data_IF_080997446324
#
_entry.id   IF_080997446324
#
_cell.length_a   1.000
_cell.length_b   1.000
_cell.length_c   1.000
_cell.angle_alpha   90.00
_cell.angle_beta   90.00
_cell.angle_gamma   90.00
#
_symmetry.space_group_name_H-M   'P 1'
#
loop_
_entity.id
_entity.type
_entity.pdbx_description
1 polymer ?
#
# COMPACT_ATOMS: atom_id res chain seq x y z
N UNK A 1 -2.98 28.85 -30.88
CA UNK A 1 -1.54 28.01 -31.34
C UNK A 1 -1.59 27.35 -29.57
N UNK A 2 -1.88 25.85 -29.98
CA UNK A 2 -1.28 24.95 -28.87
C UNK A 2 0.29 25.01 -28.19
N UNK A 3 0.72 25.64 -27.04
CA UNK A 3 2.27 25.54 -26.83
C UNK A 3 2.79 24.30 -26.96
N UNK A 4 3.76 23.95 -27.78
CA UNK A 4 4.07 22.79 -27.48
C UNK A 4 5.06 22.16 -26.75
N UNK A 5 4.66 21.48 -25.82
CA UNK A 5 5.50 20.92 -24.75
C UNK A 5 6.53 20.24 -25.09
N UNK A 6 7.81 20.52 -24.96
CA UNK A 6 8.75 20.06 -24.95
C UNK A 6 9.22 18.72 -24.02
N UNK A 7 8.33 18.66 -22.99
CA UNK A 7 8.45 17.37 -22.47
C UNK A 7 8.56 16.49 -23.03
N UNK A 8 9.50 15.22 -22.93
CA UNK A 8 9.42 13.62 -23.62
C UNK A 8 8.02 13.26 -22.59
N UNK A 9 7.37 12.44 -23.25
CA UNK A 9 5.93 11.31 -22.76
C UNK A 9 6.36 10.33 -21.82
N UNK A 10 5.52 10.61 -20.70
CA UNK A 10 5.60 9.29 -20.06
C UNK A 10 5.28 8.15 -20.91
N UNK A 11 6.05 6.49 -20.57
CA UNK A 11 5.86 5.62 -21.18
C UNK A 11 5.07 4.79 -21.18
N UNK A 12 3.85 4.97 -21.58
CA UNK A 12 2.20 4.07 -21.71
C UNK A 12 2.42 2.78 -20.41
N UNK A 13 1.66 2.92 -19.12
CA UNK A 13 1.69 1.54 -18.69
C UNK A 13 0.90 0.53 -19.72
N UNK A 14 1.00 -0.68 -18.92
CA UNK A 14 0.52 -1.73 -19.66
C UNK A 14 -0.02 -2.37 -17.63
N UNK A 15 -1.13 -3.77 -18.27
CA UNK A 15 -1.06 -4.80 -17.09
C UNK A 15 0.03 -5.28 -16.83
N UNK A 16 0.00 -5.82 -15.76
CA UNK A 16 1.42 -6.71 -14.86
C UNK A 16 0.64 -8.13 -15.57
N UNK A 17 -0.20 -8.36 -16.04
CA UNK A 17 -0.82 -9.84 -16.74
C UNK A 17 -1.20 -10.84 -15.27
N UNK A 18 -1.38 -11.60 -15.55
CA UNK A 18 -1.76 -13.01 -14.59
C UNK A 18 -0.08 -13.77 -14.02
N UNK A 19 0.59 -13.44 -14.67
CA UNK A 19 2.32 -14.20 -14.47
C UNK A 19 3.41 -13.08 -14.11
N UNK A 20 2.90 -12.23 -13.51
CA UNK A 20 3.58 -10.85 -12.84
C UNK A 20 4.48 -11.34 -11.25
N UNK A 21 3.72 -12.45 -10.89
CA UNK A 21 5.01 -13.40 -9.70
C UNK A 21 6.16 -13.98 -10.28
N UNK A 22 6.22 -14.32 -11.37
CA UNK A 22 7.20 -14.77 -12.09
C UNK A 22 8.82 -14.07 -11.99
N UNK A 23 8.15 -12.60 -12.07
CA UNK A 23 9.36 -11.76 -12.47
C UNK A 23 9.20 -10.91 -10.88
N UNK A 24 7.97 -10.73 -10.47
CA UNK A 24 8.20 -10.12 -8.91
C UNK A 24 9.01 -10.83 -7.69
N UNK A 25 8.10 -11.76 -7.60
CA UNK A 25 7.89 -13.21 -6.19
C UNK A 25 8.39 -14.34 -7.13
N UNK A 26 9.32 -14.65 -7.46
CA UNK A 26 10.19 -15.85 -7.95
C UNK A 26 9.59 -17.11 -7.36
N UNK A 27 10.13 -17.03 -5.83
CA UNK A 27 9.86 -18.36 -4.88
C UNK A 27 8.50 -18.33 -4.59
N UNK A 28 7.63 -17.31 -4.72
CA UNK A 28 6.54 -17.63 -4.65
C UNK A 28 5.87 -18.71 -5.43
N UNK A 29 6.52 -18.17 -6.86
CA UNK A 29 5.93 -19.25 -7.75
C UNK A 29 6.79 -20.58 -8.07
N UNK A 30 7.47 -20.65 -7.05
CA UNK A 30 8.09 -22.18 -6.84
C UNK A 30 9.69 -22.34 -7.96
N UNK A 31 10.50 -20.93 -8.49
CA UNK A 31 11.13 -20.62 -9.04
C UNK A 31 12.57 -20.09 -7.96
N UNK A 32 12.77 -21.13 -7.29
CA UNK A 32 13.81 -21.01 -6.21
C UNK A 32 15.38 -20.74 -6.91
N UNK A 33 16.20 -20.07 -6.02
CA UNK A 33 17.71 -19.73 -6.69
C UNK A 33 18.00 -19.01 -7.51
N UNK A 34 17.07 -18.04 -8.10
CA UNK A 34 17.46 -16.58 -8.22
C UNK A 34 17.58 -15.50 -7.36
N UNK A 35 16.94 -15.57 -6.21
CA UNK A 35 16.91 -14.76 -4.93
C UNK A 35 16.92 -15.80 -3.81
N UNK A 36 17.04 -15.69 -2.42
CA UNK A 36 17.39 -16.12 -1.55
C UNK A 36 15.95 -16.20 -0.62
N UNK A 37 15.77 -15.01 -1.00
CA UNK A 37 14.10 -14.40 -0.59
C UNK A 37 13.48 -13.57 -1.30
N UNK A 38 12.16 -13.80 -1.93
CA UNK A 38 11.68 -12.68 -2.77
C UNK A 38 11.32 -11.42 -1.98
N UNK A 39 12.22 -10.45 -2.86
CA UNK A 39 12.30 -9.15 -2.35
C UNK A 39 10.63 -8.30 -1.77
N UNK A 40 11.15 -7.82 -0.96
CA UNK A 40 9.85 -7.29 0.31
C UNK A 40 9.11 -7.81 1.12
N UNK A 41 9.56 -9.14 1.05
CA UNK A 41 8.58 -10.26 1.79
C UNK A 41 8.75 -10.33 3.77
N UNK A 42 9.90 -9.61 4.10
CA UNK A 42 10.22 -8.99 5.00
C UNK A 42 10.65 -7.93 5.13
N UNK A 43 9.75 -6.73 6.46
CA UNK A 43 9.46 -5.46 6.48
C UNK A 43 10.71 -5.21 7.54
N UNK A 44 10.06 -6.30 8.69
CA UNK A 44 10.98 -6.31 9.82
C UNK A 44 11.72 -6.60 10.56
N UNK A 45 12.46 -6.89 11.65
CA UNK A 45 13.16 -7.87 12.38
C UNK A 45 12.84 -7.56 13.73
N UNK A 46 13.73 -8.23 14.28
CA UNK A 46 13.86 -8.18 16.25
C UNK A 46 14.02 -7.07 16.37
N UNK A 47 14.68 -6.18 15.76
CA UNK A 47 15.10 -4.62 16.49
C UNK A 47 14.72 -3.53 15.79
N UNK A 48 13.62 -3.83 14.80
CA UNK A 48 13.06 -2.56 14.39
C UNK A 48 12.03 -1.91 15.54
N UNK A 49 11.83 -0.71 15.53
CA UNK A 49 10.92 0.12 16.47
C UNK A 49 9.86 0.24 16.31
N UNK A 50 9.16 0.17 17.37
CA UNK A 50 7.59 0.52 17.18
C UNK A 50 6.54 -0.64 17.29
N UNK A 51 5.49 -0.34 17.70
CA UNK A 51 4.36 -1.40 17.36
C UNK A 51 3.89 -2.33 16.48
N UNK A 52 4.40 -3.68 16.51
CA UNK A 52 3.98 -4.97 15.89
C UNK A 52 2.99 -4.78 15.08
N UNK A 53 2.63 -4.78 13.70
CA UNK A 53 1.10 -4.81 13.40
C UNK A 53 1.33 -5.99 12.16
N UNK A 54 0.09 -6.62 12.20
CA UNK A 54 -0.29 -7.11 10.68
C UNK A 54 -1.64 -6.87 9.71
N UNK A 55 -0.91 -6.29 8.83
CA UNK A 55 -1.74 -5.97 7.72
C UNK A 55 -2.17 -6.73 6.59
N UNK A 56 -3.89 -7.41 6.73
CA UNK A 56 -4.06 -8.55 5.59
C UNK A 56 -5.07 -7.72 5.26
N UNK A 57 -6.11 -8.77 4.32
CA UNK A 57 -7.32 -8.20 3.75
C UNK A 57 -7.27 -9.20 2.33
N UNK A 58 -7.84 -8.59 1.63
CA UNK A 58 -8.53 -9.24 -0.01
C UNK A 58 -8.97 -8.17 -0.40
N UNK A 59 -8.34 -8.39 -2.70
CA UNK A 59 -9.10 -7.64 -3.19
C UNK A 59 -9.79 -8.30 -4.34
N UNK A 60 -11.26 -7.47 -3.99
CA UNK A 60 -12.69 -7.97 -4.69
C UNK A 60 -12.69 -7.53 -6.00
N UNK A 61 -12.55 -8.17 -7.02
CA UNK A 61 -13.54 -7.04 -8.25
C UNK A 61 -15.33 -7.12 -8.67
N UNK A 62 -15.91 -6.50 -9.25
CA UNK A 62 -17.05 -5.93 -8.94
C UNK A 62 -18.00 -6.86 -9.03
N UNK A 63 -17.46 -8.11 -9.23
CA UNK A 63 -18.56 -9.14 -8.88
C UNK A 63 -18.60 -10.13 -7.42
N UNK A 64 -17.80 -9.28 -6.58
CA UNK A 64 -17.39 -10.04 -5.37
C UNK A 64 -16.49 -11.09 -4.90
N UNK A 65 -15.49 -11.16 -6.14
CA UNK A 65 -14.51 -12.64 -6.35
C UNK A 65 -13.43 -11.77 -5.85
N UNK A 66 -12.95 -12.74 -4.62
CA UNK A 66 -11.14 -12.32 -4.32
C UNK A 66 -10.29 -12.71 -5.62
N UNK A 67 -9.27 -11.65 -5.99
CA UNK A 67 -8.80 -11.70 -6.66
C UNK A 67 -7.48 -12.97 -6.39
N UNK A 68 -6.98 -13.60 -6.60
CA UNK A 68 -5.96 -14.65 -6.70
C UNK A 68 -4.83 -14.66 -7.35
N UNK A 69 -4.68 -13.58 -8.17
CA UNK A 69 -3.67 -13.43 -9.29
C UNK A 69 -3.18 -11.83 -8.64
N UNK A 70 -3.27 -10.97 -7.79
CA UNK A 70 -2.69 -9.82 -7.47
C UNK A 70 -1.53 -10.05 -6.76
N UNK A 71 -0.81 -8.67 -7.14
CA UNK A 71 0.03 -8.43 -6.35
C UNK A 71 0.01 -6.83 -5.83
N UNK A 72 0.52 -6.92 -4.65
CA UNK A 72 0.71 -5.64 -4.11
C UNK A 72 1.71 -5.19 -3.50
N UNK A 73 1.86 -3.73 -3.65
CA UNK A 73 2.97 -2.93 -2.58
C UNK A 73 2.76 -2.04 -1.61
N UNK A 74 3.30 -2.09 -0.82
CA UNK A 74 3.50 -1.15 0.48
C UNK A 74 4.67 -0.04 0.50
N UNK A 75 4.15 1.10 0.82
CA UNK A 75 5.18 2.00 0.80
C UNK A 75 4.61 2.74 2.01
N UNK A 76 5.61 2.62 3.49
CA UNK A 76 5.66 3.69 4.58
C UNK A 76 6.30 4.49 5.08
N UNK A 77 6.19 5.45 6.12
CA UNK A 77 7.31 5.45 7.45
C UNK A 77 7.59 4.72 8.27
N UNK A 78 8.32 4.72 9.53
CA UNK A 78 8.75 4.14 10.24
C UNK A 78 7.54 4.13 11.74
N UNK A 79 7.72 4.00 12.59
CA UNK A 79 7.20 4.51 13.86
C UNK A 79 7.10 5.75 14.23
N UNK A 80 8.37 6.23 14.22
CA UNK A 80 8.55 7.92 13.69
C UNK A 80 8.24 8.75 13.30
N UNK A 81 7.60 8.48 11.54
CA UNK A 81 7.31 9.16 10.94
C UNK A 81 8.53 9.37 9.90
N UNK A 82 9.36 9.01 9.87
CA UNK A 82 10.37 9.27 8.67
C UNK A 82 10.46 7.77 7.68
N UNK A 83 10.77 8.33 6.48
CA UNK A 83 10.59 7.23 5.29
C UNK A 83 12.33 6.91 5.28
N UNK A 84 12.61 5.33 4.92
CA UNK A 84 13.87 5.06 4.54
C UNK A 84 14.40 5.40 3.15
N UNK A 85 13.85 6.40 3.04
CA UNK A 85 14.35 6.76 1.34
C UNK A 85 15.22 8.08 1.35
N UNK A 86 16.35 8.26 0.56
CA UNK A 86 17.19 9.62 0.05
C UNK A 86 16.60 10.44 0.18
N UNK A 87 15.25 10.49 -0.12
CA UNK A 87 14.30 12.13 -0.12
C UNK A 87 13.88 11.75 1.43
N UNK A 88 13.77 11.59 2.22
CA UNK A 88 13.99 11.79 3.44
C UNK A 88 15.04 13.03 4.02
N UNK A 89 14.34 13.97 4.20
CA UNK A 89 15.56 15.19 4.87
C UNK A 89 15.42 15.45 6.41
N UNK A 90 14.61 15.03 7.07
CA UNK A 90 13.74 15.33 8.80
C UNK A 90 14.86 14.48 9.24
N UNK A 91 15.25 13.42 8.96
CA UNK A 91 16.43 12.68 9.62
C UNK A 91 16.24 11.51 9.40
N UNK A 92 17.11 10.44 10.04
CA UNK A 92 17.42 8.67 9.81
C UNK A 92 16.21 8.17 10.21
N UNK A 93 15.30 7.42 9.32
CA UNK A 93 14.60 6.63 9.72
C UNK A 93 15.49 5.21 10.24
N UNK A 94 14.50 4.14 11.04
CA UNK A 94 14.66 3.16 11.63
C UNK A 94 15.42 2.73 10.81
N UNK A 95 17.36 1.74 10.79
CA UNK A 95 17.99 1.29 9.89
C UNK A 95 17.21 -0.57 10.03
N UNK A 96 17.07 -0.56 10.47
CA UNK A 96 15.99 -1.70 10.70
C UNK A 96 14.81 -2.31 10.23
N UNK A 97 13.79 -1.46 9.89
CA UNK A 97 12.56 -1.03 8.68
C UNK A 97 13.18 -0.72 7.58
N UNK A 98 12.58 -1.23 6.37
CA UNK A 98 12.49 -1.48 4.90
C UNK A 98 11.77 -0.33 4.54
N UNK A 99 10.49 -0.03 5.22
CA UNK A 99 9.45 0.63 4.61
C UNK A 99 8.66 0.15 3.33
N UNK A 100 9.26 -0.52 2.45
CA UNK A 100 8.71 -1.18 1.63
C UNK A 100 8.48 -2.48 1.73
N UNK A 101 7.36 -3.02 1.12
CA UNK A 101 6.90 -4.12 1.52
C UNK A 101 6.48 -4.48 -0.11
N UNK A 102 6.08 -6.04 -0.69
CA UNK A 102 5.42 -6.50 -2.04
C UNK A 102 5.18 -7.98 -1.43
N UNK A 103 3.58 -8.05 -1.72
CA UNK A 103 2.91 -9.48 -1.00
C UNK A 103 1.97 -9.88 -2.72
N UNK A 104 2.22 -11.07 -2.79
CA UNK A 104 1.10 -11.73 -4.12
C UNK A 104 0.01 -12.14 -3.17
N UNK A 105 -1.32 -11.89 -3.54
CA UNK A 105 -2.13 -12.64 -3.13
C UNK A 105 -2.09 -14.47 -2.83
N UNK A 106 -2.47 -15.09 -2.01
CA UNK A 106 -2.96 -16.05 -1.86
C UNK A 106 -3.24 -16.72 -2.53
N UNK A 107 -2.79 -18.06 -3.49
CA UNK A 107 -3.71 -18.52 -4.71
C UNK A 107 -4.75 -19.48 -4.34
N UNK A 108 -5.23 -19.67 -2.76
CA UNK A 108 -6.30 -20.42 -2.71
C UNK A 108 -7.25 -19.51 -1.83
N UNK A 109 -6.96 -18.49 -0.87
CA UNK A 109 -7.61 -17.87 -0.30
C UNK A 109 -7.88 -16.44 -0.74
N UNK A 110 -6.87 -15.87 -2.01
CA UNK A 110 -7.01 -14.19 -2.24
C UNK A 110 -6.91 -13.60 -1.16
N UNK A 111 -5.92 -13.87 0.05
CA UNK A 111 -5.61 -13.23 1.01
C UNK A 111 -4.28 -12.53 0.78
N UNK A 112 -3.84 -10.96 1.01
CA UNK A 112 -2.51 -10.35 1.03
C UNK A 112 -2.40 -10.71 2.79
N UNK A 113 -1.11 -10.11 2.66
CA UNK A 113 -0.51 -10.55 4.59
C UNK A 113 0.73 -9.09 4.10
N UNK A 114 1.22 -8.10 5.56
CA UNK A 114 2.40 -8.00 5.68
C UNK A 114 2.45 -7.69 7.07
N UNK A 115 3.56 -8.10 7.29
CA UNK A 115 3.86 -7.64 8.93
C UNK A 115 4.94 -6.22 8.79
N UNK A 116 4.61 -5.52 9.87
CA UNK A 116 5.36 -4.22 9.53
C UNK A 116 4.70 -3.72 11.09
N UNK A 117 5.46 -2.52 11.25
CA UNK A 117 4.58 -1.21 12.16
C UNK A 117 3.66 -0.50 12.05
N UNK A 118 3.41 0.07 12.73
CA UNK A 118 2.29 1.23 12.89
C UNK A 118 3.20 2.45 12.10
N UNK A 119 2.85 2.83 11.13
CA UNK A 119 3.32 4.10 10.60
C UNK A 119 3.27 5.38 11.88
N UNK A 120 4.62 5.97 11.93
CA UNK A 120 3.96 7.48 12.73
C UNK A 120 3.76 8.20 11.71
N UNK A 121 3.00 9.48 12.28
CA UNK A 121 2.63 10.86 11.19
C UNK A 121 3.71 11.51 10.61
N UNK A 122 3.48 11.95 9.75
CA UNK A 122 4.16 12.34 8.48
C UNK A 122 3.58 13.72 8.06
N UNK A 123 4.33 14.64 7.59
CA UNK A 123 4.07 16.16 7.60
C UNK A 123 3.55 16.20 6.38
N UNK A 124 2.42 16.89 5.77
CA UNK A 124 2.08 17.55 4.38
C UNK A 124 2.37 18.47 4.03
N UNK A 125 2.74 19.07 2.72
CA UNK A 125 3.04 19.62 1.95
C UNK A 125 3.07 21.30 2.69
N UNK A 126 2.27 21.68 3.38
CA UNK A 126 1.69 22.84 4.12
C UNK A 126 2.35 22.79 5.94
N UNK A 127 2.80 21.00 5.99
CA UNK A 127 3.62 21.35 7.27
C UNK A 127 2.47 20.79 8.06
N UNK A 128 1.00 20.56 8.16
CA UNK A 128 0.10 19.98 8.97
C UNK A 128 0.31 18.28 8.93
N UNK A 129 0.07 17.49 9.88
CA UNK A 129 0.43 16.40 9.96
C UNK A 129 -1.05 15.18 9.26
N UNK A 130 -0.53 14.47 8.65
CA UNK A 130 -1.20 13.56 7.89
C UNK A 130 -1.24 12.05 9.02
N UNK A 131 -2.35 11.67 9.06
CA UNK A 131 -2.71 10.58 10.14
C UNK A 131 -1.95 9.87 9.42
N UNK A 132 -1.80 8.49 10.68
CA UNK A 132 -0.69 7.13 10.28
C UNK A 132 -1.60 6.39 9.15
N UNK A 133 -0.70 6.49 7.94
CA UNK A 133 -1.10 5.49 6.71
C UNK A 133 -0.17 4.95 6.07
N UNK A 134 -0.52 3.70 5.40
CA UNK A 134 0.29 2.88 4.42
C UNK A 134 -0.20 3.56 3.35
N UNK A 135 0.58 3.41 2.13
CA UNK A 135 0.08 3.73 0.76
C UNK A 135 0.69 2.04 0.09
N UNK A 136 -0.25 2.00 -0.89
CA UNK A 136 -0.40 0.90 -1.21
C UNK A 136 -0.65 0.84 -2.77
N UNK A 137 0.20 0.13 -3.63
CA UNK A 137 -0.04 -0.33 -5.20
C UNK A 137 -0.59 -1.09 -5.48
N UNK A 138 -1.35 -1.73 -6.51
CA UNK A 138 -2.19 -2.82 -6.58
C UNK A 138 -1.91 -2.98 -8.28
N UNK A 139 -1.57 -4.43 -8.64
CA UNK A 139 -1.92 -4.65 -10.05
C UNK A 139 -2.24 -5.88 -10.10
N UNK A 140 -2.95 -6.18 -11.08
CA UNK A 140 -3.51 -8.13 -11.45
C UNK A 140 -3.57 -7.93 -13.26
N UNK A 141 -3.89 -8.74 -13.22
CA UNK A 141 -4.63 -9.15 -15.19
C UNK A 141 -6.00 -8.31 -14.87
N UNK A 142 -5.96 -7.65 -15.72
CA UNK A 142 -7.01 -6.52 -16.16
C UNK A 142 -6.76 -5.14 -15.33
N UNK A 143 -5.84 -4.69 -14.49
CA UNK A 143 -5.63 -3.60 -14.08
C UNK A 143 -4.35 -2.88 -15.53
N UNK A 144 -4.87 -1.65 -16.57
CA UNK A 144 -4.08 -1.26 -17.25
C UNK A 144 -3.03 -0.55 -16.54
N UNK A 145 -3.22 0.61 -15.56
CA UNK A 145 -2.35 1.13 -14.66
C UNK A 145 -2.54 1.06 -13.38
N UNK A 146 -1.08 0.78 -12.74
CA UNK A 146 -1.56 -0.05 -11.26
C UNK A 146 -2.00 1.01 -10.45
N UNK A 147 -3.04 0.68 -9.31
CA UNK A 147 -3.93 1.30 -8.87
C UNK A 147 -3.81 1.52 -7.46
N UNK A 148 -3.81 3.05 -6.70
CA UNK A 148 -2.87 3.34 -5.65
C UNK A 148 -4.12 3.83 -4.38
N UNK A 149 -3.64 3.64 -3.49
CA UNK A 149 -4.73 3.68 -2.31
C UNK A 149 -4.08 4.15 -1.31
N UNK A 150 -4.21 3.98 0.29
CA UNK A 150 -3.92 4.67 1.11
C UNK A 150 -4.75 3.24 2.08
N UNK A 151 -4.34 2.85 3.45
CA UNK A 151 -4.50 2.29 4.44
C UNK A 151 -4.14 3.48 5.43
N UNK A 152 -5.63 3.81 6.05
CA UNK A 152 -5.43 4.31 7.58
C UNK A 152 -6.23 3.53 8.37
N UNK A 153 -6.11 3.73 10.13
CA UNK A 153 -6.01 3.02 10.84
C UNK A 153 -7.40 3.55 11.85
N UNK A 154 -8.26 2.36 12.51
CA UNK A 154 -9.49 2.54 12.98
C UNK A 154 -9.21 3.45 14.31
N UNK A 155 -8.30 3.21 15.56
CA UNK A 155 -7.86 3.42 16.72
C UNK A 155 -7.58 5.24 16.34
N UNK A 156 -7.08 5.59 14.85
CA UNK A 156 -6.46 6.74 14.94
C UNK A 156 -7.87 7.65 14.87
N UNK A 157 -8.53 7.80 14.88
CA UNK A 157 -10.37 8.78 14.52
C UNK A 157 -9.53 10.13 14.20
N UNK A 158 -9.16 10.64 15.64
CA UNK A 158 -8.84 12.26 15.79
C UNK A 158 -7.93 12.66 14.81
N UNK A 159 -6.78 11.81 14.37
CA UNK A 159 -6.00 12.38 13.59
C UNK A 159 -6.31 11.96 12.07
N UNK A 160 -7.21 10.89 11.70
CA UNK A 160 -7.91 11.03 10.26
C UNK A 160 -8.81 12.21 9.98
N UNK A 161 -9.47 12.51 10.92
CA UNK A 161 -10.53 14.15 11.04
C UNK A 161 -9.85 14.76 10.95
N UNK A 162 -8.50 15.04 10.55
CA UNK A 162 -7.41 16.29 10.67
C UNK A 162 -6.58 15.75 9.64
N UNK A 163 -6.50 15.06 9.12
CA UNK A 163 -5.95 14.33 7.86
C UNK A 163 -5.75 15.42 6.47
N UNK A 164 -4.86 16.23 5.56
CA UNK A 164 -5.39 17.15 4.67
C UNK A 164 -5.86 16.03 3.50
N UNK A 165 -5.61 14.90 3.51
CA UNK A 165 -5.68 14.12 2.34
C UNK A 165 -7.61 13.64 2.21
N UNK A 166 -7.25 13.27 3.79
CA UNK A 166 -8.97 12.90 3.96
C UNK A 166 -10.03 14.04 4.14
N UNK A 167 -9.72 15.05 4.31
CA UNK A 167 -10.83 16.38 3.93
C UNK A 167 -10.83 16.81 2.99
N UNK A 168 -9.64 16.86 2.18
CA UNK A 168 -9.83 16.52 0.61
C UNK A 168 -10.79 15.66 -0.47
N UNK A 169 -11.27 14.75 0.18
CA UNK A 169 -12.25 14.18 0.02
C UNK A 169 -13.64 14.43 -0.04
N UNK A 170 -14.49 14.64 -1.14
CA UNK A 170 -15.70 15.37 -1.26
C UNK A 170 -16.77 14.54 -1.05
N UNK A 171 -16.71 12.98 -1.58
CA UNK A 171 -17.66 11.81 -0.61
C UNK A 171 -17.50 11.36 0.43
N UNK A 172 -17.22 12.05 1.62
CA UNK A 172 -17.33 11.59 3.10
C UNK A 172 -17.73 10.49 2.99
N UNK A 173 -18.62 9.75 2.78
CA UNK A 173 -19.29 8.79 2.86
C UNK A 173 -18.09 7.08 2.59
N UNK A 174 -17.49 7.70 1.66
CA UNK A 174 -16.33 7.11 1.17
C UNK A 174 -15.23 6.91 1.80
N UNK A 175 -14.71 7.97 2.66
CA UNK A 175 -13.81 7.76 3.51
C UNK A 175 -13.50 6.50 4.66
N UNK A 176 -14.65 5.80 4.85
CA UNK A 176 -14.25 4.57 5.67
C UNK A 176 -14.01 3.54 4.77
N UNK A 177 -13.91 3.49 3.31
CA UNK A 177 -12.95 2.59 2.98
C UNK A 177 -11.84 2.48 2.53
N UNK A 178 -11.24 3.74 3.00
CA UNK A 178 -9.73 3.73 3.24
C UNK A 178 -9.21 3.52 4.66
N UNK A 179 -10.04 2.67 5.45
CA UNK A 179 -9.60 2.49 7.07
C UNK A 179 -9.61 1.08 7.35
N UNK A 180 -8.76 0.21 7.61
CA UNK A 180 -8.63 -0.46 8.18
C UNK A 180 -9.25 -1.04 9.43
N UNK A 181 -9.81 -2.03 9.71
CA UNK A 181 -10.51 -2.29 11.23
C UNK A 181 -9.28 -3.36 12.07
N UNK A 182 -9.24 -2.97 13.13
CA UNK A 182 -8.51 -3.97 14.28
C UNK A 182 -9.19 -4.68 14.91
N UNK A 183 -8.07 -5.75 14.27
CA UNK A 183 -8.92 -7.13 15.23
C UNK A 183 -7.82 -8.28 15.74
N UNK A 184 -7.64 -8.07 16.98
CA UNK A 184 -6.46 -8.32 17.67
C UNK A 184 -5.20 -7.62 17.60
N UNK A 185 -4.44 -8.17 17.21
CA UNK A 185 -3.03 -7.71 16.32
C UNK A 185 -2.96 -7.27 14.84
N UNK A 186 -3.65 -7.37 14.54
CA UNK A 186 -3.96 -7.40 12.90
C UNK A 186 -5.04 -5.92 12.36
N UNK A 187 -4.54 -5.54 11.50
CA UNK A 187 -5.81 -4.40 10.82
C UNK A 187 -6.12 -5.04 9.52
N UNK A 188 -7.60 -5.11 9.14
CA UNK A 188 -8.24 -5.29 7.99
C UNK A 188 -8.29 -4.76 7.48
N UNK A 189 -7.93 -4.79 6.02
CA UNK A 189 -8.37 -4.08 5.12
C UNK A 189 -8.62 -4.96 3.52
N UNK A 190 -9.89 -4.53 3.38
CA UNK A 190 -10.34 -5.54 2.06
C UNK A 190 -10.44 -3.87 1.09
N UNK A 191 -10.15 -4.57 0.00
CA UNK A 191 -10.29 -3.67 -1.21
C UNK A 191 -11.01 -3.74 -2.31
N UNK A 192 -12.02 -2.92 -2.50
CA UNK A 192 -12.97 -3.62 -3.60
C UNK A 192 -12.62 -2.74 -4.65
N UNK A 193 -12.26 -3.09 -6.29
CA UNK A 193 -12.36 -2.51 -6.95
C UNK A 193 -13.14 -1.82 -8.21
N UNK A 194 -14.28 -2.53 -7.89
CA UNK A 194 -15.25 -1.63 -8.21
C UNK A 194 -16.75 -2.11 -7.47
N UNK A 195 -18.02 -1.02 -7.37
CA UNK A 195 -19.19 -1.49 -6.92
C UNK A 195 -19.64 -0.56 -5.86
N UNK A 196 -20.69 -1.00 -4.99
CA UNK A 196 -21.22 -0.39 -3.59
C UNK A 196 -20.03 0.79 -2.43
N UNK A 197 -19.07 -0.69 -2.54
CA UNK A 197 -18.00 -0.52 -1.71
C UNK A 197 -17.01 -0.09 -2.41
N UNK A 198 -16.33 0.67 -3.51
CA UNK A 198 -15.44 0.62 -3.74
C UNK A 198 -14.53 1.44 -3.41
N UNK A 199 -13.24 1.21 -3.05
CA UNK A 199 -12.01 1.81 -2.63
C UNK A 199 -11.76 3.04 -3.28
N UNK A 200 -11.27 3.86 -2.28
CA UNK A 200 -11.10 5.30 -2.74
C UNK A 200 -9.49 5.06 -3.42
N UNK A 201 -9.68 5.49 -4.27
CA UNK A 201 -8.16 4.97 -5.47
C UNK A 201 -7.52 6.65 -5.74
N UNK A 202 -6.24 6.75 -5.65
CA UNK A 202 -5.65 8.08 -6.01
C UNK A 202 -4.28 7.90 -7.35
N UNK A 203 -4.62 9.21 -7.89
CA UNK A 203 -3.71 9.66 -8.60
C UNK A 203 -2.63 10.77 -8.29
N UNK A 204 -1.04 10.05 -8.14
CA UNK A 204 -0.28 10.74 -7.40
C UNK A 204 0.93 11.12 -8.26
#
# INVERSE_FOLDING_TARGET
MVQKLECLKETPSQTAGPYVHIGCTPNFCGIAGVYEADLGVAMVNEKTLGERITIRGRVFDGTGTPLRDALLEIWQADSNGLYNSPSELRGAADPNFTGWGRCPTNMETGEFIFETVKPGQVPFNDGRLMAPHVSVWIVARGINIGLQTRIYFDDEEAANAQDPILMRIEHKNRVPTLVAKREGSAFVFDIHLQGDNETIFFDV
#
